data_IF_530862914960
#
_entry.id   IF_530862914960
#
_cell.length_a   1.000
_cell.length_b   1.000
_cell.length_c   1.000
_cell.angle_alpha   90.00
_cell.angle_beta   90.00
_cell.angle_gamma   90.00
#
_symmetry.space_group_name_H-M   'P 1'
#
loop_
_entity.id
_entity.type
_entity.pdbx_description
1 polymer ?
#
# COMPACT_ATOMS: atom_id res chain seq x y z
N UNK A 1 22.56 -4.72 -2.15
CA UNK A 1 21.27 -4.67 -3.14
C UNK A 1 20.17 -4.47 -1.69
N UNK A 2 19.51 -3.38 -1.43
CA UNK A 2 18.05 -3.76 -0.52
C UNK A 2 16.92 -4.84 -1.55
N UNK A 3 15.91 -5.16 -0.73
CA UNK A 3 14.66 -5.98 -1.13
C UNK A 3 14.60 -5.32 -2.66
N UNK A 4 14.28 -3.87 -2.47
CA UNK A 4 13.40 -3.21 -2.78
C UNK A 4 14.21 -3.20 -4.50
N UNK A 5 15.13 -3.16 -4.58
CA UNK A 5 15.88 -2.60 -5.49
C UNK A 5 16.45 -3.84 -6.47
N UNK A 6 16.49 -5.37 -5.46
CA UNK A 6 16.44 -6.66 -6.33
C UNK A 6 15.15 -6.85 -6.65
N UNK A 7 13.75 -6.43 -6.19
CA UNK A 7 12.47 -6.65 -7.01
C UNK A 7 12.23 -6.00 -7.97
N UNK A 8 13.18 -4.63 -7.46
CA UNK A 8 13.18 -3.55 -8.80
C UNK A 8 13.56 -3.90 -10.18
N UNK A 9 14.81 -4.57 -9.86
CA UNK A 9 15.70 -5.15 -11.08
C UNK A 9 15.16 -6.43 -11.70
N UNK A 10 14.32 -6.96 -10.75
CA UNK A 10 14.01 -8.25 -11.45
C UNK A 10 12.77 -7.80 -12.29
N UNK A 11 11.85 -6.73 -11.94
CA UNK A 11 10.59 -6.42 -12.82
C UNK A 11 11.20 -6.13 -13.63
N UNK A 12 12.40 -4.96 -14.08
CA UNK A 12 12.96 -4.27 -15.08
C UNK A 12 13.06 -5.37 -15.67
N UNK A 13 13.59 -6.58 -15.64
CA UNK A 13 14.31 -7.52 -16.82
C UNK A 13 13.70 -8.35 -17.07
N UNK A 14 12.33 -8.85 -16.11
CA UNK A 14 11.82 -10.02 -16.52
C UNK A 14 10.23 -9.85 -16.99
N UNK A 15 10.25 -8.18 -16.57
CA UNK A 15 8.26 -7.53 -16.69
C UNK A 15 7.64 -7.90 -15.21
N UNK A 16 7.93 -9.14 -14.06
CA UNK A 16 6.97 -9.31 -13.01
C UNK A 16 8.02 -9.77 -11.83
N UNK A 17 7.20 -9.97 -10.67
CA UNK A 17 8.21 -9.94 -9.88
C UNK A 17 7.88 -11.46 -9.56
N UNK A 18 9.69 -12.05 -9.72
CA UNK A 18 10.26 -13.11 -9.35
C UNK A 18 10.36 -13.77 -7.93
N UNK A 19 10.52 -12.92 -6.75
CA UNK A 19 11.06 -13.37 -5.87
C UNK A 19 9.98 -12.94 -4.74
N UNK A 20 9.06 -12.43 -4.85
CA UNK A 20 8.10 -12.02 -4.07
C UNK A 20 7.36 -10.44 -4.20
N UNK A 21 6.71 -9.92 -3.88
CA UNK A 21 5.98 -8.59 -4.15
C UNK A 21 6.29 -7.40 -3.16
N UNK A 22 6.57 -6.35 -3.48
CA UNK A 22 6.76 -5.08 -2.35
C UNK A 22 5.27 -5.35 -1.43
N UNK A 23 4.33 -5.96 -2.00
CA UNK A 23 2.68 -6.12 -0.98
C UNK A 23 3.29 -6.53 -0.18
N UNK A 24 4.03 -8.14 0.03
CA UNK A 24 3.83 -9.14 0.89
C UNK A 24 4.53 -8.76 2.30
N UNK A 25 4.61 -7.57 2.38
CA UNK A 25 5.10 -6.95 3.69
C UNK A 25 3.83 -6.31 4.31
N UNK A 26 2.91 -6.30 3.92
CA UNK A 26 1.91 -4.91 3.81
C UNK A 26 0.56 -6.22 3.89
N UNK A 27 0.72 -7.57 3.30
CA UNK A 27 -0.84 -8.48 3.74
C UNK A 27 -1.49 -8.33 4.77
N UNK A 28 -0.95 -8.32 5.84
CA UNK A 28 -1.80 -8.18 7.06
C UNK A 28 -2.74 -6.75 6.49
N UNK A 29 -2.00 -5.68 6.34
CA UNK A 29 -2.54 -4.48 6.71
C UNK A 29 -3.66 -4.54 5.72
N UNK A 30 -3.16 -5.03 4.31
CA UNK A 30 -4.24 -5.07 2.83
C UNK A 30 -5.53 -5.33 3.61
N UNK A 31 -5.56 -6.67 4.13
CA UNK A 31 -6.37 -7.72 4.74
C UNK A 31 -7.28 -7.14 5.71
N UNK A 32 -6.72 -6.05 5.97
CA UNK A 32 -7.88 -5.43 7.29
C UNK A 32 -8.37 -4.26 7.13
N UNK A 33 -7.46 -3.48 6.33
CA UNK A 33 -7.43 -2.24 6.10
C UNK A 33 -8.37 -1.72 4.40
N UNK A 34 -8.27 -3.06 3.38
CA UNK A 34 -8.44 -2.84 2.21
C UNK A 34 -10.06 -3.55 2.23
N UNK A 35 -10.92 -3.10 1.11
CA UNK A 35 -12.36 -4.54 1.06
C UNK A 35 -12.48 -4.65 -0.29
N UNK A 36 -11.23 -4.13 -1.54
CA UNK A 36 -11.64 -4.41 -2.72
C UNK A 36 -9.91 -4.78 -3.09
N UNK A 37 -9.88 -5.53 -4.22
CA UNK A 37 -8.79 -5.80 -4.79
C UNK A 37 -8.93 -5.01 -6.62
N UNK A 38 -8.25 -4.72 -7.38
CA UNK A 38 -8.08 -4.20 -8.77
C UNK A 38 -8.80 -4.98 -9.88
N UNK A 39 -8.76 -6.32 -9.60
CA UNK A 39 -9.87 -7.69 -10.32
C UNK A 39 -11.11 -7.00 -10.05
N UNK A 40 -12.17 -6.21 -8.72
CA UNK A 40 -12.92 -6.11 -9.02
C UNK A 40 -13.18 -4.98 -9.98
N UNK A 41 -12.41 -4.22 -10.83
CA UNK A 41 -12.30 -2.85 -11.88
C UNK A 41 -12.28 -3.63 -13.13
N UNK A 42 -11.33 -4.92 -13.25
CA UNK A 42 -11.57 -5.08 -14.74
C UNK A 42 -12.09 -6.02 -15.24
N UNK A 43 -13.45 -6.74 -14.61
CA UNK A 43 -14.36 -7.00 -15.27
C UNK A 43 -15.08 -6.86 -16.56
N UNK A 44 -14.64 -6.04 -16.78
CA UNK A 44 -15.51 -5.20 -17.64
C UNK A 44 -14.75 -4.73 -19.50
N UNK A 45 -13.43 -5.07 -19.94
CA UNK A 45 -13.10 -4.35 -21.17
C UNK A 45 -12.44 -5.71 -21.86
N UNK A 46 -12.33 -7.04 -21.02
CA UNK A 46 -12.08 -8.08 -22.02
C UNK A 46 -12.66 -9.45 -22.21
N UNK A 47 -13.82 -9.09 -23.03
CA UNK A 47 -14.66 -9.95 -23.27
C UNK A 47 -14.29 -10.32 -25.09
N UNK A 48 -13.01 -10.39 -25.18
CA UNK A 48 -12.42 -11.00 -26.67
C UNK A 48 -13.68 -11.41 -27.34
N UNK A 49 -14.31 -11.06 -28.18
CA UNK A 49 -15.84 -11.77 -29.22
C UNK A 49 -14.97 -12.87 -29.94
N UNK A 50 -14.11 -13.48 -29.44
CA UNK A 50 -13.46 -14.94 -30.12
C UNK A 50 -13.11 -15.90 -29.20
N UNK A 51 -13.49 -16.02 -27.77
CA UNK A 51 -13.43 -16.89 -27.02
C UNK A 51 -14.59 -18.24 -27.19
N UNK A 52 -13.73 -19.40 -28.02
CA UNK A 52 -14.84 -20.49 -28.32
C UNK A 52 -15.59 -20.90 -26.65
N UNK A 53 -16.91 -20.90 -26.89
CA UNK A 53 -18.07 -21.67 -26.31
C UNK A 53 -17.63 -22.98 -25.96
N UNK A 54 -16.67 -23.34 -24.56
CA UNK A 54 -16.83 -24.23 -24.13
C UNK A 54 -17.84 -24.25 -23.04
N UNK A 55 -18.71 -25.08 -23.54
CA UNK A 55 -19.96 -25.96 -22.37
C UNK A 55 -19.16 -26.10 -21.00
N UNK A 56 -18.44 -26.07 -20.50
CA UNK A 56 -18.16 -26.30 -19.10
C UNK A 56 -17.44 -25.32 -18.24
N UNK A 57 -17.79 -23.85 -18.62
CA UNK A 57 -17.25 -23.04 -17.69
C UNK A 57 -17.76 -21.56 -17.52
N UNK A 58 -18.81 -23.09 -16.29
CA UNK A 58 -19.87 -22.05 -15.75
C UNK A 58 -18.56 -21.72 -14.46
N UNK A 59 -18.20 -20.42 -14.87
CA UNK A 59 -17.25 -19.44 -13.97
C UNK A 59 -18.29 -18.83 -13.53
N UNK A 60 -18.99 -18.37 -12.26
CA UNK A 60 -20.47 -17.72 -11.85
C UNK A 60 -19.16 -16.35 -11.89
N UNK A 61 -20.06 -15.37 -12.97
CA UNK A 61 -19.93 -14.02 -13.27
C UNK A 61 -19.98 -13.55 -11.32
N UNK A 62 -19.39 -13.31 -10.53
CA UNK A 62 -19.78 -12.64 -9.83
C UNK A 62 -19.99 -11.32 -9.69
N UNK A 63 -20.79 -10.68 -9.63
CA UNK A 63 -21.27 -9.58 -9.87
C UNK A 63 -20.50 -8.78 -8.25
N UNK A 64 -19.67 -8.43 -8.08
CA UNK A 64 -18.94 -7.94 -7.42
C UNK A 64 -19.61 -6.46 -7.06
N UNK A 65 -20.59 -6.38 -5.99
CA UNK A 65 -21.22 -4.91 -5.83
C UNK A 65 -19.92 -3.80 -4.89
N UNK A 66 -18.96 -3.08 -6.30
CA UNK A 66 -18.00 -1.52 -5.75
C UNK A 66 -18.96 -1.14 -4.70
N UNK A 67 -18.01 -1.32 -3.28
CA UNK A 67 -19.08 -0.63 -2.13
C UNK A 67 -18.79 1.28 -2.63
N UNK A 68 -19.58 1.58 -1.74
CA UNK A 68 -19.93 2.82 -1.72
C UNK A 68 -18.32 3.80 -1.40
N UNK A 69 -17.60 3.22 -0.90
CA UNK A 69 -15.92 3.21 -0.44
C UNK A 69 -15.46 2.68 -0.43
N UNK A 70 -14.71 2.56 -1.84
CA UNK A 70 -13.56 2.20 -2.17
C UNK A 70 -11.86 2.05 -1.65
N UNK A 71 -11.41 1.04 -0.63
CA UNK A 71 -10.40 0.93 0.18
C UNK A 71 -9.39 0.06 -0.29
N UNK A 72 -8.15 0.02 -1.20
CA UNK A 72 -7.07 -0.55 -1.46
C UNK A 72 -6.00 0.26 -1.22
N UNK A 73 -4.87 -0.90 -1.41
CA UNK A 73 -3.43 -0.51 -1.24
C UNK A 73 -2.81 -1.50 -2.67
N UNK A 74 -1.92 -0.23 -3.23
CA UNK A 74 -1.32 -1.33 -4.56
C UNK A 74 0.05 -0.73 -4.38
N UNK A 75 0.89 -0.83 -5.46
CA UNK A 75 1.94 -0.56 -5.98
C UNK A 75 2.13 0.60 -6.93
N UNK A 76 2.55 1.87 -6.66
CA UNK A 76 2.36 2.70 -7.08
C UNK A 76 3.12 2.73 -8.49
N UNK A 77 2.82 2.36 -9.84
CA UNK A 77 3.50 2.08 -11.16
C UNK A 77 3.77 3.52 -11.82
N UNK A 78 2.51 4.47 -11.54
CA UNK A 78 2.74 5.60 -12.92
C UNK A 78 2.36 6.92 -11.95
N UNK A 79 2.85 8.26 -12.17
CA UNK A 79 2.43 9.22 -11.86
C UNK A 79 2.27 10.24 -13.02
N UNK A 80 0.71 10.49 -13.62
CA UNK A 80 0.82 11.45 -14.61
C UNK A 80 0.47 12.38 -14.04
N UNK A 81 0.93 13.82 -14.21
CA UNK A 81 0.46 15.18 -13.68
C UNK A 81 0.31 16.13 -14.54
N UNK A 82 -1.17 16.56 -14.68
CA UNK A 82 -1.88 17.80 -15.71
C UNK A 82 -2.10 19.19 -15.05
N UNK A 83 -1.93 19.64 -15.51
CA UNK A 83 -2.92 20.88 -15.09
C UNK A 83 -4.27 21.11 -15.77
N UNK A 84 -5.33 21.36 -15.21
CA UNK A 84 -6.75 21.90 -15.39
C UNK A 84 -6.59 23.13 -16.68
N UNK A 85 -7.81 23.61 -16.84
CA UNK A 85 -8.29 24.48 -17.81
C UNK A 85 -8.60 25.81 -16.93
N UNK A 86 -8.45 25.55 -15.42
CA UNK A 86 -8.02 26.45 -14.67
C UNK A 86 -6.84 26.82 -14.13
N UNK A 87 -5.73 26.45 -14.31
CA UNK A 87 -4.65 26.29 -14.11
C UNK A 87 -4.30 25.79 -12.55
N UNK A 88 -5.31 24.55 -12.56
CA UNK A 88 -4.86 24.08 -11.09
C UNK A 88 -4.38 22.58 -11.73
N UNK A 89 -3.39 22.14 -10.87
CA UNK A 89 -2.89 20.71 -10.53
C UNK A 89 -3.28 19.43 -10.39
N UNK A 90 -3.61 18.23 -11.15
CA UNK A 90 -4.55 17.24 -10.31
C UNK A 90 -3.39 15.91 -11.59
N UNK A 91 -3.68 15.30 -10.91
CA UNK A 91 -2.53 13.67 -11.43
C UNK A 91 -3.68 12.61 -11.91
N UNK A 92 -3.69 11.91 -12.78
CA UNK A 92 -3.53 10.79 -12.94
C UNK A 92 -2.91 9.51 -12.26
N UNK A 93 -2.76 8.54 -11.56
CA UNK A 93 -2.06 7.67 -10.97
C UNK A 93 -2.37 5.88 -11.67
N UNK A 94 -1.28 5.25 -11.92
CA UNK A 94 -1.67 3.73 -11.31
C UNK A 94 -1.32 3.08 -10.60
N UNK A 95 -1.93 2.32 -10.07
CA UNK A 95 -1.58 1.37 -8.67
C UNK A 95 -1.98 -0.31 -9.08
N UNK A 96 -1.04 -1.14 -8.59
CA UNK A 96 -1.16 -2.14 -9.23
C UNK A 96 -1.29 -3.10 -8.30
N UNK A 97 -2.18 -4.25 -7.69
CA UNK A 97 -2.19 -5.18 -6.48
C UNK A 97 -1.45 -6.26 -7.30
N UNK A 98 -1.80 -7.82 -6.73
CA UNK A 98 -1.51 -9.27 -7.12
C UNK A 98 -2.10 -9.32 -8.49
N UNK A 99 -4.01 -8.49 -8.74
CA UNK A 99 -4.88 -9.00 -9.13
C UNK A 99 -4.93 -8.02 -10.75
N UNK A 100 -4.25 -7.13 -10.53
CA UNK A 100 -4.59 -6.26 -11.95
C UNK A 100 -3.98 -4.95 -11.36
N UNK A 101 -4.18 -3.91 -12.41
CA UNK A 101 -3.92 -2.83 -12.51
C UNK A 101 -5.06 -1.88 -12.13
N UNK A 102 -5.25 -0.23 -11.41
CA UNK A 102 -6.19 0.76 -10.97
C UNK A 102 -6.10 1.51 -11.59
N UNK A 103 -6.58 2.04 -12.67
CA UNK A 103 -6.14 4.11 -12.95
C UNK A 103 -6.89 4.56 -11.30
N UNK A 104 -6.10 5.77 -11.27
CA UNK A 104 -6.88 6.56 -10.13
C UNK A 104 -7.16 7.93 -10.23
N UNK A 105 -7.89 8.36 -10.16
CA UNK A 105 -7.86 10.20 -10.72
C UNK A 105 -8.00 11.04 -9.50
N UNK A 106 -6.58 11.95 -8.94
CA UNK A 106 -6.78 12.85 -7.97
C UNK A 106 -6.47 13.99 -8.29
N UNK A 107 -7.98 14.79 -8.04
CA UNK A 107 -8.48 16.02 -8.18
C UNK A 107 -7.62 16.84 -7.98
N UNK A 108 -7.40 18.20 -8.11
CA UNK A 108 -6.42 19.47 -7.45
C UNK A 108 -6.94 19.68 -5.84
N UNK A 109 -8.05 19.18 -5.54
CA UNK A 109 -7.88 19.64 -3.73
C UNK A 109 -7.21 18.22 -3.59
N UNK A 110 -7.45 17.30 -3.36
CA UNK A 110 -6.61 16.25 -3.14
C UNK A 110 -5.27 16.24 -3.70
N UNK A 111 -4.73 16.38 -4.89
CA UNK A 111 -3.32 16.66 -4.87
C UNK A 111 -2.46 17.70 -4.42
N UNK A 112 -3.14 18.79 -3.78
CA UNK A 112 -2.49 19.70 -3.05
C UNK A 112 -1.84 18.87 -1.61
N UNK A 113 -3.06 18.21 -0.97
CA UNK A 113 -2.93 17.45 0.18
C UNK A 113 -1.81 16.72 0.17
N UNK A 114 -1.17 15.99 -0.99
CA UNK A 114 -0.71 14.21 -1.43
C UNK A 114 -0.17 14.34 -2.39
N UNK A 115 0.98 15.93 -2.89
CA UNK A 115 1.41 15.52 -3.79
C UNK A 115 2.82 15.49 -3.56
N UNK A 116 3.12 15.77 -2.09
CA UNK A 116 4.72 14.99 -1.73
C UNK A 116 4.64 13.55 -2.18
N UNK A 117 3.58 12.61 -2.42
CA UNK A 117 3.88 10.89 -2.45
C UNK A 117 3.59 10.73 -3.69
N UNK A 118 3.05 11.95 -4.63
CA UNK A 118 3.00 11.69 -6.14
C UNK A 118 3.81 12.25 -6.53
N UNK A 119 5.12 11.24 -6.58
CA UNK A 119 6.02 11.97 -7.27
C UNK A 119 6.85 10.60 -8.05
N UNK A 120 8.17 10.97 -8.96
CA UNK A 120 8.58 9.97 -9.65
C UNK A 120 9.47 9.12 -8.52
N UNK A 121 10.07 9.64 -7.44
CA UNK A 121 10.87 9.02 -6.20
C UNK A 121 10.17 8.18 -5.41
N UNK A 122 8.43 7.89 -5.55
CA UNK A 122 7.68 7.00 -4.78
C UNK A 122 7.17 5.75 -5.37
N UNK A 123 7.65 5.93 -7.07
CA UNK A 123 7.43 5.07 -8.01
C UNK A 123 7.57 3.39 -7.38
N UNK A 124 7.39 2.38 -7.22
CA UNK A 124 7.36 1.15 -6.51
C UNK A 124 7.11 1.25 -5.43
N UNK A 125 6.42 2.43 -4.58
CA UNK A 125 5.97 2.04 -3.16
C UNK A 125 5.14 1.76 -3.20
N UNK A 126 4.54 1.05 -1.93
CA UNK A 126 2.93 0.76 -1.82
C UNK A 126 2.35 1.75 -1.21
N UNK A 127 1.44 2.55 -1.94
CA UNK A 127 0.35 3.28 -1.39
C UNK A 127 -1.27 2.74 -0.75
N UNK A 128 -1.80 3.46 -0.39
CA UNK A 128 -3.28 2.94 0.35
C UNK A 128 -4.00 4.29 -0.24
N UNK A 129 -5.33 3.90 -1.24
CA UNK A 129 -6.11 4.75 -1.60
C UNK A 129 -7.58 4.70 -0.86
N UNK A 130 -8.27 5.61 -1.01
CA UNK A 130 -9.46 5.80 -0.22
C UNK A 130 -10.39 6.83 -1.16
N UNK A 131 -11.40 5.74 -2.08
CA UNK A 131 -12.04 7.15 -2.74
C UNK A 131 -13.60 6.43 -3.29
N UNK A 132 -13.97 7.02 -4.03
CA UNK A 132 -15.75 6.31 -4.49
C UNK A 132 -14.96 6.29 -6.49
N UNK A 133 -15.52 4.55 -6.68
CA UNK A 133 -15.17 4.57 -7.92
C UNK A 133 -15.78 5.45 -9.14
N UNK A 134 -15.52 5.57 -10.19
CA UNK A 134 -16.41 5.96 -11.32
C UNK A 134 -16.57 5.77 -12.13
N UNK A 135 -17.88 5.02 -12.50
CA UNK A 135 -17.91 4.05 -13.89
C UNK A 135 -18.41 4.66 -15.34
N UNK A 136 -18.94 6.07 -14.72
CA UNK A 136 -19.84 6.46 -15.81
C UNK A 136 -18.89 7.26 -16.83
N UNK A 137 -17.66 7.00 -17.06
CA UNK A 137 -17.23 7.69 -18.09
C UNK A 137 -16.24 6.97 -18.93
N UNK A 138 -15.72 7.01 -20.30
CA UNK A 138 -15.32 6.01 -21.25
C UNK A 138 -13.59 5.59 -20.87
N UNK A 139 -13.05 6.15 -19.56
CA UNK A 139 -12.26 5.83 -18.37
C UNK A 139 -12.72 5.87 -17.14
N UNK A 140 -13.23 4.51 -16.79
CA UNK A 140 -13.26 4.00 -15.35
C UNK A 140 -12.37 4.56 -14.59
N UNK A 141 -12.19 4.80 -13.36
CA UNK A 141 -11.03 5.08 -12.39
C UNK A 141 -11.41 5.21 -11.36
N UNK A 142 -11.31 5.04 -10.30
CA UNK A 142 -11.30 5.70 -8.48
C UNK A 142 -10.79 7.11 -8.15
N UNK A 143 -11.88 7.58 -7.96
CA UNK A 143 -11.67 9.17 -8.01
C UNK A 143 -11.05 9.31 -6.18
N UNK A 144 -10.23 9.55 -5.60
CA UNK A 144 -9.35 9.66 -5.08
C UNK A 144 -9.41 10.83 -3.79
N UNK A 145 -9.81 10.44 -2.19
CA UNK A 145 -10.44 11.26 -1.15
C UNK A 145 -9.15 11.16 -0.37
N UNK A 146 -8.44 10.16 -0.13
CA UNK A 146 -7.19 9.85 0.85
C UNK A 146 -6.35 9.29 0.01
N UNK A 147 -4.92 9.28 -0.05
CA UNK A 147 -3.83 8.57 -0.28
C UNK A 147 -3.00 8.79 0.79
N UNK A 148 -2.19 7.90 1.33
CA UNK A 148 -0.88 7.75 2.32
C UNK A 148 -0.27 6.28 1.76
N UNK A 149 1.29 6.75 2.16
CA UNK A 149 2.38 6.05 1.87
C UNK A 149 2.33 4.82 2.86
N UNK A 150 2.41 4.07 3.18
CA UNK A 150 2.44 3.19 4.12
C UNK A 150 4.09 2.87 4.28
N UNK A 151 3.83 2.82 5.68
CA UNK A 151 5.52 2.97 6.55
C UNK A 151 5.56 1.63 7.60
N UNK A 152 6.42 0.97 7.82
CA UNK A 152 6.31 -0.10 8.63
C UNK A 152 7.90 0.13 9.45
N UNK A 153 7.79 0.17 10.14
CA UNK A 153 8.66 0.40 11.82
C UNK A 153 9.39 -0.87 12.45
N UNK A 154 10.22 -1.05 11.98
CA UNK A 154 11.09 -2.29 12.91
C UNK A 154 11.64 -2.02 13.97
N UNK A 155 11.26 -2.59 15.09
CA UNK A 155 11.89 -2.71 15.97
C UNK A 155 12.55 -4.09 16.50
N UNK A 156 14.18 -4.04 16.87
CA UNK A 156 15.37 -4.85 16.75
C UNK A 156 15.27 -5.19 18.14
N UNK A 157 14.87 -6.40 18.55
CA UNK A 157 15.33 -7.15 20.16
C UNK A 157 16.18 -8.16 19.89
N UNK A 158 17.09 -8.45 20.92
CA UNK A 158 18.01 -9.65 20.94
C UNK A 158 17.23 -10.65 20.91
N UNK A 159 16.73 -10.70 22.16
CA UNK A 159 15.42 -12.22 22.27
C UNK A 159 14.66 -11.78 23.12
N UNK A 160 13.41 -12.33 23.10
CA UNK A 160 11.99 -12.52 23.71
C UNK A 160 11.94 -11.64 24.82
N UNK A 161 12.70 -11.84 25.81
CA UNK A 161 13.19 -11.51 27.40
C UNK A 161 13.21 -10.28 27.34
N UNK A 162 14.47 -9.49 26.38
CA UNK A 162 14.24 -8.09 26.65
C UNK A 162 12.97 -7.51 25.46
N UNK A 163 12.34 -7.74 24.51
CA UNK A 163 10.94 -7.51 24.34
C UNK A 163 10.07 -7.26 24.95
N UNK A 164 9.74 -8.39 26.01
CA UNK A 164 9.04 -8.47 27.28
C UNK A 164 9.09 -7.41 27.94
N UNK A 165 10.83 -7.28 28.69
CA UNK A 165 11.14 -6.14 29.19
C UNK A 165 10.43 -4.55 29.08
N UNK A 166 10.50 -4.44 27.54
CA UNK A 166 9.89 -3.27 26.74
C UNK A 166 8.46 -3.04 26.44
N UNK A 167 7.51 -4.25 26.76
CA UNK A 167 6.24 -4.27 25.70
C UNK A 167 5.33 -3.34 26.47
N UNK A 168 5.36 -2.74 27.49
CA UNK A 168 4.17 -1.92 27.88
C UNK A 168 4.77 -0.41 27.45
N UNK A 169 6.04 0.17 27.67
CA UNK A 169 6.38 0.68 27.03
C UNK A 169 6.34 0.89 25.23
N UNK A 170 6.11 -0.14 24.39
CA UNK A 170 5.65 -0.26 22.99
C UNK A 170 4.39 0.03 22.93
N UNK A 171 3.29 -0.77 23.70
CA UNK A 171 2.16 -0.43 23.61
C UNK A 171 1.73 0.68 24.50
N UNK A 172 2.07 1.42 25.10
CA UNK A 172 1.84 2.94 25.70
C UNK A 172 2.46 3.92 24.14
N UNK A 173 3.13 3.64 23.59
CA UNK A 173 3.81 3.97 22.50
C UNK A 173 2.59 4.24 20.97
N UNK A 174 2.36 2.86 21.17
CA UNK A 174 0.96 2.47 20.02
C UNK A 174 -0.23 3.26 20.20
N UNK A 175 -0.54 3.03 21.34
CA UNK A 175 -1.46 3.79 22.45
C UNK A 175 -1.45 5.77 22.01
N UNK A 176 -0.28 6.05 22.26
CA UNK A 176 -0.04 7.99 21.92
C UNK A 176 -0.10 7.97 20.11
N UNK A 177 0.54 7.10 19.74
CA UNK A 177 0.61 7.57 18.15
C UNK A 177 -0.59 6.66 17.52
N UNK A 178 -1.72 6.22 17.75
CA UNK A 178 -2.80 5.36 17.14
C UNK A 178 -2.90 6.12 15.91
N UNK A 179 -2.99 5.30 15.15
CA UNK A 179 -3.60 5.74 13.76
C UNK A 179 -3.69 4.18 12.75
N UNK A 180 -4.41 4.40 11.51
CA UNK A 180 -4.68 3.43 10.76
C UNK A 180 -3.96 3.00 9.64
N UNK A 181 -2.32 3.44 9.55
CA UNK A 181 -1.92 3.63 8.35
C UNK A 181 -0.29 3.24 7.98
N UNK A 182 0.41 2.57 9.33
CA UNK A 182 1.69 2.14 9.58
C UNK A 182 1.22 1.16 10.69
N UNK A 183 2.71 0.15 10.45
CA UNK A 183 2.42 -1.36 11.06
C UNK A 183 3.53 -1.17 11.61
N UNK A 184 3.60 -1.64 13.16
CA UNK A 184 5.04 -2.06 13.86
C UNK A 184 5.79 -3.26 13.68
N UNK A 185 6.75 -3.64 13.73
CA UNK A 185 7.05 -5.25 14.05
C UNK A 185 7.85 -5.53 14.48
N UNK A 186 8.08 -6.31 15.03
CA UNK A 186 9.12 -6.59 16.10
C UNK A 186 10.05 -8.05 15.11
N UNK A 187 11.18 -7.54 15.16
CA UNK A 187 12.01 -8.56 14.86
C UNK A 187 13.45 -9.10 16.10
N UNK A 188 12.99 -10.24 16.61
CA UNK A 188 13.89 -10.87 17.44
C UNK A 188 15.55 -11.26 16.71
N UNK A 189 16.48 -10.76 16.93
CA UNK A 189 17.80 -11.63 16.45
C UNK A 189 18.21 -12.73 16.76
N UNK A 190 17.57 -13.35 18.20
CA UNK A 190 18.12 -14.36 18.49
C UNK A 190 17.69 -15.51 17.54
N UNK A 191 16.17 -15.90 16.91
CA UNK A 191 15.60 -16.61 16.04
C UNK A 191 15.36 -15.90 14.79
N UNK A 192 15.73 -15.36 14.33
CA UNK A 192 15.29 -14.18 13.12
C UNK A 192 14.13 -14.41 13.19
N UNK A 193 13.24 -14.16 14.43
CA UNK A 193 12.13 -14.46 13.86
C UNK A 193 11.47 -13.05 13.37
N UNK A 194 9.73 -12.42 13.17
CA UNK A 194 9.42 -10.91 12.81
C UNK A 194 8.08 -11.51 12.96
N UNK A 195 7.51 -10.41 13.81
CA UNK A 195 6.31 -10.45 14.38
C UNK A 195 5.97 -9.23 14.57
N UNK A 196 4.88 -9.05 13.62
CA UNK A 196 3.85 -7.85 13.96
C UNK A 196 3.02 -7.14 15.27
N UNK A 197 3.05 -6.42 15.65
CA UNK A 197 2.62 -5.99 16.59
C UNK A 197 1.17 -5.95 16.75
N UNK A 198 0.37 -5.90 17.26
CA UNK A 198 -1.40 -5.61 16.74
C UNK A 198 -1.64 -4.38 17.57
N UNK A 199 -1.77 -3.71 16.34
CA UNK A 199 -2.44 -2.08 16.24
C UNK A 199 -1.24 -1.48 15.31
N UNK A 200 -1.92 -0.17 14.71
CA UNK A 200 -0.95 0.25 13.41
C UNK A 200 -1.27 1.75 14.31
N UNK A 201 -0.12 2.41 13.47
CA UNK A 201 0.70 3.84 14.24
C UNK A 201 0.02 4.81 13.14
N UNK A 202 0.59 6.12 13.37
CA UNK A 202 0.63 6.90 12.06
C UNK A 202 1.60 7.81 12.63
N UNK A 203 2.85 6.99 11.50
CA UNK A 203 4.29 7.82 11.50
C UNK A 203 4.29 8.67 11.48
N UNK A 204 4.92 9.68 12.74
CA UNK A 204 5.64 10.91 12.71
C UNK A 204 7.06 11.00 12.76
N UNK A 205 8.51 11.42 12.47
CA UNK A 205 9.12 12.28 12.80
C UNK A 205 10.01 12.38 14.21
N UNK A 206 8.92 12.84 14.73
CA UNK A 206 8.93 13.18 16.07
C UNK A 206 8.87 11.72 17.09
N UNK A 207 7.95 10.98 16.66
CA UNK A 207 7.57 9.84 17.40
C UNK A 207 9.12 8.72 16.88
N UNK A 208 9.55 8.58 15.84
CA UNK A 208 10.20 7.74 15.30
C UNK A 208 11.42 8.04 15.80
N UNK A 209 11.89 9.65 16.37
CA UNK A 209 13.23 9.72 17.24
C UNK A 209 12.73 9.07 18.47
N UNK A 210 11.69 9.62 19.21
CA UNK A 210 11.31 9.14 20.40
C UNK A 210 11.75 7.47 20.46
N UNK A 211 11.36 6.56 19.54
CA UNK A 211 11.65 5.03 19.75
C UNK A 211 13.21 4.55 19.81
N UNK A 212 13.91 5.89 18.37
CA UNK A 212 15.16 5.70 18.40
C UNK A 212 16.02 6.20 19.47
N UNK A 213 15.91 7.37 19.94
CA UNK A 213 16.12 7.60 21.51
C UNK A 213 16.60 6.31 22.83
N UNK A 214 15.06 5.74 22.75
CA UNK A 214 14.39 4.66 23.72
C UNK A 214 15.57 3.24 23.40
N UNK A 215 15.88 2.92 21.71
CA UNK A 215 16.35 1.88 21.65
C UNK A 215 17.20 1.56 20.12
N UNK A 216 17.83 3.05 20.82
CA UNK A 216 19.07 3.33 19.53
C UNK A 216 18.57 2.91 17.65
N UNK A 217 19.24 3.71 17.36
CA UNK A 217 19.18 3.48 16.00
C UNK A 217 19.13 2.30 15.43
N UNK A 218 20.55 1.91 15.96
CA UNK A 218 20.71 0.27 15.07
C UNK A 218 19.19 -0.64 15.63
N UNK A 219 18.48 -0.39 16.33
CA UNK A 219 17.46 -0.93 16.88
C UNK A 219 16.09 -0.82 15.99
N UNK A 220 15.93 -0.03 15.55
CA UNK A 220 14.63 1.22 15.18
C UNK A 220 15.27 1.10 13.54
N UNK A 221 14.35 0.69 12.72
CA UNK A 221 14.48 0.82 11.15
C UNK A 221 13.00 1.58 10.56
N UNK A 222 12.71 2.38 9.48
CA UNK A 222 11.94 2.01 8.70
C UNK A 222 12.11 2.13 7.71
N UNK A 223 11.08 1.56 6.97
CA UNK A 223 11.06 0.96 5.64
C UNK A 223 9.85 1.33 4.80
N UNK A 224 9.99 1.89 3.89
CA UNK A 224 9.31 2.99 3.14
C UNK A 224 8.75 1.72 1.76
#
# INVERSE_FOLDING_TARGET
YSKKELLRAEKEAVGFYLSGSPLDEYTLYINRACNVTCSVFSSGEDADEDSYDSPFDETPEENYDIPDVVKIAGILTSVKKIVTKKGSQMAFITIEDRTGDLSVTVFPKQYEKFAGILTDEHIDDVIYVEGKYDSDTDNSSLIADKITDLKTIFLKFRDMQEYMNNKEYIEKFISKNEGTNDNIYIYLDFNKQCKMIKGCIRYNPDGFAELQDKFSDENVQVRI
#
